data_IF_309086255139
#
_entry.id   IF_309086255139
#
_cell.length_a   1.000
_cell.length_b   1.000
_cell.length_c   1.000
_cell.angle_alpha   90.00
_cell.angle_beta   90.00
_cell.angle_gamma   90.00
#
_symmetry.space_group_name_H-M   'P 1'
#
loop_
_entity.id
_entity.type
_entity.pdbx_description
1 polymer ?
#
# COMPACT_ATOMS: atom_id res chain seq x y z
N UNK A 1 19.32 -2.79 3.53
CA UNK A 1 19.64 -1.82 1.62
C UNK A 1 19.02 -2.66 1.11
N UNK A 2 18.46 -1.78 0.17
CA UNK A 2 17.34 -2.23 -0.94
C UNK A 2 18.41 -2.89 -1.61
N UNK A 3 18.38 -4.83 -2.26
CA UNK A 3 19.72 -4.88 -3.00
C UNK A 3 19.29 -4.90 -4.68
N UNK A 4 19.60 -3.72 -4.66
CA UNK A 4 19.69 -2.90 -6.83
C UNK A 4 21.34 -2.17 -6.62
N UNK A 5 21.22 -2.65 -8.47
CA UNK A 5 22.18 -1.60 -8.74
C UNK A 5 22.40 -0.87 -8.67
N UNK A 6 23.26 0.06 -8.57
CA UNK A 6 23.46 1.51 -8.27
C UNK A 6 23.10 2.67 -9.05
N UNK A 7 23.15 2.05 -10.50
CA UNK A 7 22.06 3.19 -11.69
C UNK A 7 20.82 3.22 -10.78
N UNK A 8 19.51 1.78 -10.47
CA UNK A 8 18.48 2.00 -9.92
C UNK A 8 18.52 2.63 -8.63
N UNK A 9 19.12 2.30 -7.89
CA UNK A 9 19.78 3.29 -6.49
C UNK A 9 19.09 4.67 -7.00
N UNK A 10 19.89 5.05 -7.60
CA UNK A 10 20.20 6.92 -7.78
C UNK A 10 18.84 6.94 -8.34
N UNK A 11 17.81 6.59 -9.40
CA UNK A 11 16.95 6.71 -9.82
C UNK A 11 15.50 6.36 -8.85
N UNK A 12 15.79 5.28 -8.00
CA UNK A 12 14.57 5.03 -6.71
C UNK A 12 14.66 6.61 -5.53
N UNK A 13 16.14 6.73 -5.49
CA UNK A 13 16.12 7.92 -4.61
C UNK A 13 16.12 9.30 -4.65
N UNK A 14 16.00 9.70 -5.73
CA UNK A 14 15.75 10.56 -6.53
C UNK A 14 13.96 11.12 -6.28
N UNK A 15 13.61 11.91 -5.77
CA UNK A 15 12.64 12.74 -5.89
C UNK A 15 11.74 13.09 -7.10
N UNK A 16 12.40 13.31 -7.74
CA UNK A 16 12.13 14.19 -9.13
C UNK A 16 12.04 13.24 -9.84
N UNK A 17 12.78 12.11 -9.53
CA UNK A 17 13.06 11.13 -11.12
C UNK A 17 11.88 9.93 -10.54
N UNK A 18 11.58 9.31 -9.45
CA UNK A 18 10.72 8.68 -8.20
C UNK A 18 9.25 8.64 -7.65
N UNK A 19 9.81 10.45 -7.45
CA UNK A 19 8.30 11.53 -6.63
C UNK A 19 8.72 11.20 -5.01
N UNK A 20 9.84 10.14 -4.80
CA UNK A 20 9.76 10.31 -3.39
C UNK A 20 10.42 8.74 -2.92
N UNK A 21 10.50 8.80 -1.43
CA UNK A 21 11.24 7.42 -0.83
C UNK A 21 10.28 6.20 -0.76
N UNK A 22 10.92 5.96 0.62
CA UNK A 22 9.29 4.28 0.76
C UNK A 22 8.49 4.79 0.91
N UNK A 23 7.96 6.13 1.33
CA UNK A 23 6.33 6.62 1.67
C UNK A 23 6.11 5.92 0.13
N UNK A 24 6.26 6.65 -0.86
CA UNK A 24 6.10 6.66 -2.55
C UNK A 24 6.09 4.84 -3.29
N UNK A 25 7.13 4.75 -2.73
CA UNK A 25 7.37 3.18 -3.70
C UNK A 25 6.87 1.84 -2.86
N UNK A 26 6.54 1.77 -1.66
CA UNK A 26 5.95 1.15 -0.83
C UNK A 26 4.71 1.24 -0.17
N UNK A 27 4.71 2.37 0.50
CA UNK A 27 3.57 2.77 0.79
C UNK A 27 2.31 2.72 -0.28
N UNK A 28 2.27 2.68 -1.69
CA UNK A 28 1.52 2.99 -2.92
C UNK A 28 1.08 1.09 -2.73
N UNK A 29 1.48 0.09 -2.15
CA UNK A 29 0.60 -0.96 -2.14
C UNK A 29 -0.10 -1.15 -0.88
N UNK A 30 0.10 -0.28 -0.03
CA UNK A 30 -0.79 -0.13 1.19
C UNK A 30 -2.20 0.56 0.95
N UNK A 31 -1.72 1.62 0.11
CA UNK A 31 -3.12 2.38 -0.15
C UNK A 31 -3.62 1.78 -0.92
N UNK A 32 -2.78 1.33 -1.92
CA UNK A 32 -3.31 -0.29 -2.80
C UNK A 32 -4.64 -1.14 -2.32
N UNK A 33 -4.34 -1.91 -1.35
CA UNK A 33 -4.91 -2.93 -0.96
C UNK A 33 -6.16 -2.39 -0.55
N UNK A 34 -5.56 -1.35 0.41
CA UNK A 34 -6.67 -0.66 1.70
C UNK A 34 -7.69 0.26 0.67
N UNK A 35 -7.72 0.83 -0.21
CA UNK A 35 -8.92 1.52 -1.04
C UNK A 35 -9.68 0.17 -1.86
N UNK A 36 -8.68 -0.59 -2.35
CA UNK A 36 -9.82 -1.51 -3.19
C UNK A 36 -10.69 -2.10 -2.35
N UNK A 37 -9.98 -2.96 -0.77
CA UNK A 37 -10.97 -3.36 0.10
C UNK A 37 -11.88 -2.49 0.59
N UNK A 38 -12.04 -1.50 0.52
CA UNK A 38 -13.15 -0.53 1.34
C UNK A 38 -13.77 0.06 0.17
N UNK A 39 -13.91 -0.79 -1.51
CA UNK A 39 -14.27 -0.82 -2.74
C UNK A 39 -14.35 1.15 -3.16
N UNK A 40 -13.49 1.61 -2.99
CA UNK A 40 -12.92 3.35 -3.36
C UNK A 40 -13.29 3.97 -2.10
N UNK A 41 -13.68 3.51 -0.79
CA UNK A 41 -13.96 4.43 -0.47
C UNK A 41 -12.90 5.67 0.28
N UNK A 42 -12.85 6.84 0.32
CA UNK A 42 -12.02 7.86 0.34
C UNK A 42 -12.15 8.13 1.68
N UNK A 43 -10.63 8.26 2.54
CA UNK A 43 -10.45 8.45 3.94
C UNK A 43 -10.75 10.00 4.01
N UNK A 44 -10.95 9.94 5.38
CA UNK A 44 -11.92 11.38 6.10
C UNK A 44 -10.19 11.92 6.48
N UNK A 45 -9.02 11.48 6.97
CA UNK A 45 -8.08 12.42 7.11
C UNK A 45 -7.18 11.52 6.86
N UNK A 46 -5.62 11.90 6.67
CA UNK A 46 -4.21 11.06 6.18
C UNK A 46 -3.78 11.66 7.08
N UNK A 47 -3.00 10.85 7.92
CA UNK A 47 -1.83 11.48 9.02
C UNK A 47 -0.16 10.51 8.20
N UNK A 48 0.92 11.54 8.10
CA UNK A 48 1.86 10.66 8.14
C UNK A 48 3.06 11.06 8.84
N UNK A 49 3.81 10.08 9.57
CA UNK A 49 5.08 10.05 9.45
C UNK A 49 6.25 9.53 8.99
N UNK A 50 7.06 10.55 8.30
CA UNK A 50 8.13 10.14 7.10
C UNK A 50 9.47 10.54 7.96
N UNK A 51 10.48 9.62 7.85
CA UNK A 51 11.40 9.53 8.73
C UNK A 51 12.55 9.67 7.44
N UNK A 52 13.52 10.07 7.89
CA UNK A 52 15.13 9.41 6.60
C UNK A 52 15.70 9.19 7.97
N UNK A 53 16.09 7.88 8.23
CA UNK A 53 16.94 7.27 9.09
C UNK A 53 18.39 7.11 9.29
N UNK A 54 18.51 6.81 7.65
CA UNK A 54 19.83 6.30 6.77
C UNK A 54 20.30 7.69 6.14
N UNK A 55 20.52 8.72 5.90
CA UNK A 55 20.46 9.79 5.65
C UNK A 55 22.30 10.05 4.34
N UNK A 56 22.89 9.07 4.43
CA UNK A 56 24.05 9.23 4.09
C UNK A 56 23.76 7.89 2.89
N UNK A 57 22.88 7.42 3.14
CA UNK A 57 22.39 6.42 2.25
C UNK A 57 21.28 6.89 1.18
N UNK A 58 20.23 7.64 1.42
CA UNK A 58 19.41 8.26 0.94
C UNK A 58 19.05 9.65 1.07
N UNK A 59 20.38 10.45 1.01
CA UNK A 59 20.46 11.64 1.20
C UNK A 59 18.67 13.09 0.86
N UNK A 60 18.15 12.30 0.03
CA UNK A 60 16.98 12.88 -0.55
C UNK A 60 15.93 12.45 -0.44
N UNK A 61 15.28 11.65 0.29
CA UNK A 61 14.20 10.60 0.59
C UNK A 61 13.85 10.12 2.18
N UNK A 62 12.66 10.09 1.93
CA UNK A 62 12.57 9.21 3.14
C UNK A 62 13.05 7.63 3.17
N UNK A 63 12.97 7.12 3.94
CA UNK A 63 13.58 5.37 3.85
C UNK A 63 12.80 4.45 5.06
N UNK A 64 11.62 5.61 5.95
CA UNK A 64 10.60 4.87 6.77
C UNK A 64 9.36 5.37 7.02
N UNK A 65 8.48 5.46 6.81
CA UNK A 65 7.31 6.08 6.45
C UNK A 65 6.20 4.95 7.67
N UNK A 66 5.52 5.83 7.93
CA UNK A 66 3.83 5.22 8.56
C UNK A 66 3.21 6.33 8.04
N UNK A 67 2.24 5.73 7.42
CA UNK A 67 0.56 6.49 7.19
C UNK A 67 -0.75 6.03 7.56
N UNK A 68 -1.66 6.73 8.15
CA UNK A 68 -2.01 6.55 8.99
C UNK A 68 -3.86 7.04 8.30
N UNK A 69 -4.81 5.95 7.43
CA UNK A 69 -5.88 6.72 6.96
C UNK A 69 -7.18 6.30 7.97
N UNK A 70 -7.67 7.54 8.33
CA UNK A 70 -9.19 7.50 8.96
C UNK A 70 -9.90 7.41 7.88
N UNK A 71 -11.30 6.46 8.47
CA UNK A 71 -12.72 6.57 7.90
C UNK A 71 -13.46 6.70 8.81
N UNK A 72 -14.93 6.65 8.40
CA UNK A 72 -15.88 7.03 9.64
C UNK A 72 -15.70 5.92 10.15
N UNK A 73 -15.54 4.36 9.71
CA UNK A 73 -15.78 3.32 11.02
C UNK A 73 -14.51 2.33 11.10
N UNK A 74 -13.39 2.68 10.10
CA UNK A 74 -12.27 1.80 9.74
C UNK A 74 -10.84 2.76 9.90
N UNK A 75 -9.83 1.94 10.84
CA UNK A 75 -8.66 2.62 10.39
C UNK A 75 -7.82 1.43 9.87
N UNK A 76 -7.20 2.42 8.97
CA UNK A 76 -5.91 1.63 8.65
C UNK A 76 -4.09 2.26 8.65
N UNK A 77 -3.63 1.23 9.03
CA UNK A 77 -1.52 1.81 9.29
C UNK A 77 -1.16 1.22 8.43
N UNK A 78 -0.32 2.02 7.70
CA UNK A 78 0.81 1.35 6.48
C UNK A 78 2.09 1.55 7.40
N UNK A 79 2.84 0.87 6.86
CA UNK A 79 4.43 1.18 7.60
C UNK A 79 5.01 0.65 6.31
N UNK A 80 5.46 1.20 5.70
CA UNK A 80 6.53 1.29 4.42
C UNK A 80 8.16 1.74 4.89
N UNK A 81 8.86 0.97 4.64
CA UNK A 81 9.98 0.77 5.16
C UNK A 81 11.01 -0.08 4.51
N UNK A 82 12.55 0.72 4.12
CA UNK A 82 13.68 0.27 3.47
C UNK A 82 14.31 -0.18 4.24
N UNK A 83 14.13 -0.04 5.52
CA UNK A 83 15.19 -0.38 7.06
C UNK A 83 15.11 -2.34 7.51
N UNK A 84 13.90 -2.55 6.95
CA UNK A 84 13.72 -4.01 7.63
C UNK A 84 14.90 -4.94 7.35
N UNK A 85 15.44 -5.46 8.25
CA UNK A 85 16.43 -6.71 8.26
C UNK A 85 16.11 -8.05 7.31
N UNK A 86 15.13 -8.18 6.94
CA UNK A 86 14.37 -9.07 6.05
C UNK A 86 13.35 -8.66 5.18
N UNK A 87 12.60 -9.06 4.31
CA UNK A 87 11.31 -8.93 3.24
C UNK A 87 10.07 -9.20 3.79
N UNK A 88 9.32 -8.39 4.58
CA UNK A 88 8.35 -7.99 5.19
C UNK A 88 7.34 -7.55 3.73
N UNK A 89 6.39 -8.34 3.94
CA UNK A 89 5.00 -8.14 2.63
C UNK A 89 3.86 -8.81 4.04
N UNK A 90 3.76 -8.18 4.83
CA UNK A 90 2.28 -9.26 5.98
C UNK A 90 1.42 -8.13 6.05
N UNK A 91 -0.04 -8.30 6.67
CA UNK A 91 -1.07 -7.44 6.55
C UNK A 91 -2.00 -8.33 7.71
N UNK A 92 -2.60 -7.12 8.31
CA UNK A 92 -3.37 -8.19 9.42
C UNK A 92 -4.84 -7.26 9.28
N UNK A 93 -5.71 -7.83 9.50
CA UNK A 93 -6.97 -7.78 9.32
C UNK A 93 -7.97 -7.63 10.98
N UNK A 94 -8.19 -6.68 11.49
CA UNK A 94 -9.07 -7.05 12.56
C UNK A 94 -10.86 -6.38 12.83
N UNK A 95 -11.52 -7.22 12.58
CA UNK A 95 -12.88 -7.08 12.35
C UNK A 95 -13.65 -7.69 14.10
N UNK A 96 -15.32 -6.97 13.91
CA UNK A 96 -15.85 -7.34 15.00
C UNK A 96 -16.03 -8.62 15.58
N UNK A 97 -15.98 -9.56 14.27
CA UNK A 97 -16.54 -11.32 14.30
C UNK A 97 -14.79 -12.09 14.09
N UNK A 98 -13.92 -11.44 14.40
CA UNK A 98 -12.51 -12.16 14.14
C UNK A 98 -11.12 -11.43 13.40
N UNK A 99 -10.53 -12.27 13.37
CA UNK A 99 -9.10 -11.33 12.31
C UNK A 99 -8.73 -12.33 11.19
N UNK A 100 -7.96 -11.90 10.06
CA UNK A 100 -7.19 -12.36 8.92
C UNK A 100 -5.50 -12.01 9.40
N UNK A 101 -4.65 -12.90 9.82
CA UNK A 101 -3.07 -12.94 9.44
C UNK A 101 -2.36 -12.82 8.62
N UNK A 102 -2.32 -12.26 7.25
CA UNK A 102 -1.79 -12.86 6.40
C UNK A 102 -0.38 -12.42 6.35
N UNK A 103 0.21 -13.56 6.56
CA UNK A 103 1.99 -13.92 7.49
C UNK A 103 2.97 -13.48 6.04
N UNK A 104 2.31 -14.16 4.87
CA UNK A 104 3.18 -14.23 3.61
C UNK A 104 2.26 -14.66 2.49
N UNK A 105 2.60 -14.74 1.18
CA UNK A 105 1.96 -14.98 -0.15
C UNK A 105 1.09 -16.21 -0.10
N UNK A 106 1.81 -17.12 0.85
CA UNK A 106 1.21 -18.59 1.13
C UNK A 106 0.49 -19.35 2.41
N UNK A 107 0.07 -18.37 3.49
CA UNK A 107 -0.46 -18.39 4.74
C UNK A 107 -0.83 -17.66 5.30
N UNK A 108 -2.19 -17.65 5.33
CA UNK A 108 -2.73 -16.90 6.51
C UNK A 108 -3.35 -17.58 7.30
N UNK A 109 -3.62 -16.86 8.76
CA UNK A 109 -4.33 -17.25 9.73
C UNK A 109 -5.97 -16.90 10.08
N UNK A 110 -6.96 -17.06 9.90
CA UNK A 110 -8.16 -16.83 10.33
C UNK A 110 -8.51 -17.35 11.64
N UNK A 111 -9.34 -16.75 12.56
CA UNK A 111 -9.91 -16.72 14.13
C UNK A 111 -10.99 -15.86 13.46
N UNK A 112 -12.41 -16.40 13.97
CA UNK A 112 -13.51 -16.01 14.24
C UNK A 112 -14.59 -16.12 15.47
N UNK A 113 -13.89 -16.83 16.00
CA UNK A 113 -14.32 -16.96 17.54
C UNK A 113 -12.94 -17.38 18.27
N UNK A 114 -13.14 -17.25 19.90
CA UNK A 114 -11.87 -17.45 20.91
C UNK A 114 -11.69 -19.42 20.73
N UNK A 115 -13.66 -19.89 20.62
CA UNK A 115 -13.90 -21.57 20.76
C UNK A 115 -13.20 -22.44 19.91
N UNK A 116 -13.01 -21.61 18.15
CA UNK A 116 -12.69 -22.73 17.07
C UNK A 116 -10.95 -22.69 17.24
N UNK A 117 -10.52 -21.05 17.62
CA UNK A 117 -9.22 -20.55 17.94
C UNK A 117 -8.65 -20.60 16.25
N UNK A 118 -7.41 -20.44 16.24
CA UNK A 118 -7.16 -19.66 15.06
C UNK A 118 -6.57 -21.45 13.88
N UNK A 119 -7.51 -20.94 13.24
CA UNK A 119 -7.41 -21.41 11.71
C UNK A 119 -6.61 -21.36 10.72
N UNK A 120 -5.61 -22.14 10.10
CA UNK A 120 -4.55 -21.93 8.88
C UNK A 120 -4.88 -21.89 7.60
N UNK A 121 -4.82 -20.90 6.90
CA UNK A 121 -5.31 -21.39 5.60
C UNK A 121 -4.10 -21.22 4.26
N UNK A 122 -4.32 -22.23 3.56
CA UNK A 122 -3.49 -21.52 2.03
C UNK A 122 -4.38 -20.65 0.87
N UNK A 123 -4.12 -19.68 0.72
CA UNK A 123 -4.63 -18.87 -0.08
C UNK A 123 -4.83 -19.71 -1.68
N UNK A 124 -6.00 -19.33 -2.11
CA UNK A 124 -6.13 -19.96 -3.62
C UNK A 124 -5.32 -19.37 -4.46
N UNK A 125 -5.01 -19.93 -5.41
CA UNK A 125 -3.54 -19.40 -6.51
C UNK A 125 -4.06 -18.60 -7.42
N UNK A 126 -3.46 -17.20 -7.87
CA UNK A 126 -3.85 -16.16 -8.10
C UNK A 126 -3.56 -16.30 -9.71
N UNK A 127 -4.59 -15.82 -10.40
CA UNK A 127 -4.64 -15.84 -12.07
C UNK A 127 -3.79 -15.54 -12.89
N UNK A 128 -3.49 -16.33 -14.07
CA UNK A 128 -2.56 -15.82 -14.76
C UNK A 128 -2.22 -14.06 -14.72
N UNK A 129 -3.13 -13.61 -15.16
CA UNK A 129 -3.36 -12.04 -15.64
C UNK A 129 -2.79 -11.30 -14.16
N UNK A 130 -3.12 -11.69 -13.44
CA UNK A 130 -2.35 -11.36 -11.83
C UNK A 130 -1.14 -11.29 -11.60
N UNK A 131 -0.70 -12.55 -12.32
CA UNK A 131 0.67 -12.74 -12.11
C UNK A 131 1.65 -11.53 -12.87
N UNK A 132 1.12 -11.33 -13.94
CA UNK A 132 1.62 -10.90 -15.34
C UNK A 132 1.14 -9.65 -15.64
N UNK A 133 1.78 -8.41 -15.19
CA UNK A 133 0.67 -7.05 -15.81
C UNK A 133 0.71 -6.73 -16.94
N UNK A 134 1.67 -7.75 -17.98
CA UNK A 134 1.93 -7.55 -19.49
C UNK A 134 0.43 -8.60 -20.14
N UNK A 135 0.66 -9.53 -19.40
CA UNK A 135 -0.54 -10.63 -19.60
C UNK A 135 -2.05 -9.64 -19.19
N UNK A 136 -2.14 -9.38 -18.41
CA UNK A 136 -3.20 -8.70 -18.09
C UNK A 136 -3.63 -7.20 -18.97
N UNK A 137 -2.66 -6.61 -19.26
CA UNK A 137 -2.75 -5.60 -20.23
C UNK A 137 -3.19 -6.43 -21.57
N UNK A 138 -2.83 -7.53 -21.79
CA UNK A 138 -3.02 -8.05 -23.91
C UNK A 138 -4.29 -8.42 -23.40
N UNK A 139 -4.78 -9.02 -22.29
CA UNK A 139 -6.28 -9.16 -21.98
C UNK A 139 -7.00 -8.26 -22.47
N UNK A 140 -6.64 -7.12 -21.65
CA UNK A 140 -7.89 -5.90 -21.77
C UNK A 140 -7.84 -5.42 -23.44
N UNK A 141 -6.50 -4.92 -23.80
CA UNK A 141 -6.07 -4.65 -25.31
C UNK A 141 -7.01 -5.47 -26.34
N UNK A 142 -7.03 -6.93 -26.13
CA UNK A 142 -6.76 -7.91 -27.27
C UNK A 142 -8.11 -8.94 -27.02
N UNK A 143 -8.27 -9.43 -25.89
CA UNK A 143 -9.24 -10.29 -25.35
C UNK A 143 -10.47 -9.62 -25.04
N UNK A 144 -10.85 -7.91 -24.85
CA UNK A 144 -11.62 -7.34 -23.92
C UNK A 144 -12.27 -7.75 -22.66
N UNK A 145 -11.09 -7.68 -22.30
CA UNK A 145 -11.73 -8.06 -20.54
C UNK A 145 -11.88 -6.90 -19.94
N UNK A 146 -12.61 -6.90 -19.27
CA UNK A 146 -13.04 -5.28 -18.18
C UNK A 146 -12.36 -5.92 -17.26
N UNK A 147 -11.87 -4.48 -16.82
CA UNK A 147 -11.74 -3.91 -15.23
C UNK A 147 -12.33 -3.03 -14.53
N UNK A 148 -13.13 -3.98 -13.29
CA UNK A 148 -13.90 -4.07 -12.25
C UNK A 148 -13.76 -2.49 -11.82
N UNK A 149 -14.79 -1.75 -12.25
CA UNK A 149 -14.51 -0.44 -11.19
C UNK A 149 -13.87 -0.76 -9.43
N UNK A 150 -13.04 0.32 -9.13
CA UNK A 150 -12.79 0.42 -7.80
C UNK A 150 -11.65 -0.94 -7.75
N UNK A 151 -11.87 -1.45 -8.33
CA UNK A 151 -10.50 -3.49 -8.98
C UNK A 151 -8.84 -2.43 -8.73
N UNK A 152 -8.39 -3.64 -8.11
CA UNK A 152 -6.95 -3.91 -7.57
C UNK A 152 -6.23 -2.84 -8.66
N UNK A 153 -6.34 -3.09 -10.32
CA UNK A 153 -5.84 -2.61 -11.07
C UNK A 153 -6.51 -1.04 -11.95
N UNK A 154 -7.66 -0.60 -11.60
CA UNK A 154 -8.82 0.13 -12.19
C UNK A 154 -7.75 1.09 -12.03
N UNK A 155 -8.14 2.28 -12.95
CA UNK A 155 -7.50 4.18 -13.02
C UNK A 155 -8.43 4.46 -11.54
N UNK A 156 -9.50 4.47 -11.46
CA UNK A 156 -10.76 4.78 -10.25
C UNK A 156 -9.90 4.55 -8.97
N UNK A 157 -9.47 3.39 -8.25
CA UNK A 157 -8.65 3.10 -7.43
C UNK A 157 -7.11 3.45 -7.41
N UNK A 158 -6.14 3.49 -8.86
CA UNK A 158 -5.22 4.01 -8.53
C UNK A 158 -5.04 5.65 -8.26
N UNK A 159 -6.57 6.74 -8.75
CA UNK A 159 -6.35 7.63 -8.79
C UNK A 159 -6.69 7.92 -7.07
N UNK A 160 -7.18 7.26 -6.62
CA UNK A 160 -7.59 7.48 -4.99
C UNK A 160 -6.38 7.24 -4.14
N UNK A 161 -5.43 6.26 -4.82
CA UNK A 161 -3.95 5.66 -4.12
C UNK A 161 -3.43 6.90 -4.34
N UNK A 162 -3.06 7.75 -5.89
CA UNK A 162 -2.19 9.16 -6.04
C UNK A 162 -2.51 10.09 -5.03
N UNK A 163 -4.49 10.17 -4.84
CA UNK A 163 -4.28 11.53 -4.04
C UNK A 163 -3.67 11.29 -2.13
N UNK A 164 -3.98 9.64 -2.12
CA UNK A 164 -3.64 9.33 -0.48
C UNK A 164 -2.47 9.64 -0.47
N UNK A 165 -1.00 9.08 -1.52
CA UNK A 165 0.21 9.29 -1.41
C UNK A 165 0.52 11.31 -1.19
N UNK A 166 -0.38 11.72 -2.03
CA UNK A 166 0.04 13.07 -2.23
C UNK A 166 -0.15 13.66 -0.76
N UNK A 167 -1.64 13.52 -0.22
CA UNK A 167 -1.87 14.12 1.15
C UNK A 167 -1.00 13.33 2.60
N UNK A 168 -0.56 12.21 2.25
CA UNK A 168 0.86 11.62 2.68
C UNK A 168 1.54 12.41 3.26
N UNK A 169 2.18 12.94 1.77
CA UNK A 169 3.53 13.74 1.75
C UNK A 169 3.24 14.77 2.20
N UNK A 170 2.17 15.63 1.95
CA UNK A 170 1.66 16.66 2.54
C UNK A 170 1.77 16.52 3.97
N UNK A 171 0.96 15.76 4.75
CA UNK A 171 0.92 15.45 6.07
C UNK A 171 2.38 15.08 6.58
N UNK A 172 2.86 14.72 6.36
CA UNK A 172 4.61 14.60 6.78
C UNK A 172 5.26 16.30 6.86
N UNK A 173 5.29 17.08 5.96
CA UNK A 173 5.80 17.73 4.98
C UNK A 173 5.56 19.17 6.71
N UNK A 174 4.18 18.65 6.14
CA UNK A 174 3.62 19.74 7.36
C UNK A 174 3.25 19.68 9.00
N UNK A 175 3.76 18.19 9.32
CA UNK A 175 3.39 17.68 10.67
C UNK A 175 2.45 17.67 11.24
N UNK A 176 1.16 18.02 10.13
CA UNK A 176 -0.26 17.66 10.69
C UNK A 176 -1.15 16.81 9.70
N UNK A 177 -2.34 16.26 10.69
CA UNK A 177 -3.75 15.79 9.56
C UNK A 177 -4.16 16.27 8.18
N UNK A 178 -4.39 16.03 7.51
CA UNK A 178 -4.62 16.44 6.11
C UNK A 178 -6.08 15.85 6.13
N UNK A 179 -7.42 16.60 6.08
CA UNK A 179 -8.63 16.32 6.27
C UNK A 179 -8.96 16.44 4.54
N UNK A 180 -9.80 15.40 3.67
CA UNK A 180 -10.05 14.69 2.44
C UNK A 180 -10.53 15.91 1.59
N UNK A 181 -11.36 17.22 1.97
CA UNK A 181 -11.92 18.20 0.79
C UNK A 181 -11.20 19.13 1.03
N UNK A 182 -9.59 18.77 0.79
CA UNK A 182 -8.56 19.52 0.12
C UNK A 182 -8.03 18.77 -0.66
N UNK A 183 -8.75 17.64 -1.16
CA UNK A 183 -7.61 17.18 -2.17
C UNK A 183 -9.19 15.73 -2.91
N UNK A 184 -10.04 15.32 -2.28
CA UNK A 184 -11.51 14.29 -3.00
C UNK A 184 -12.44 15.41 -3.34
N UNK A 185 -12.39 16.11 -3.92
CA UNK A 185 -13.53 16.88 -4.22
C UNK A 185 -13.95 16.64 -5.41
#
# INVERSE_FOLDING_TARGET
EIGCSPEFLSWLTDPVLNGGGALTDFGCYGANIATWMLEGETPLHVSCIAKQSKPKLYPKVDDDTTIVLEYEKIQVVIHASWNWSHNRKDMQIYGSQGYINCINHNQMELMTTEKEGVKTHQPAPISDYQKDPFRLLYEVVHENRIIEPNGLYSVENNLIVSKILTLATLAAEKNEPLAKHHYFS
#
